data_IF_339684813472
#
_entry.id   IF_339684813472
#
_cell.length_a   1.000
_cell.length_b   1.000
_cell.length_c   1.000
_cell.angle_alpha   90.00
_cell.angle_beta   90.00
_cell.angle_gamma   90.00
#
_symmetry.space_group_name_H-M   'P 1'
#
loop_
_entity.id
_entity.type
_entity.pdbx_description
1 polymer ?
#
# COMPACT_ATOMS: atom_id res chain seq x y z
N UNK A 1 5.31 14.56 -29.99
CA UNK A 1 4.48 14.73 -28.10
C UNK A 1 5.23 13.48 -27.84
N UNK A 2 5.66 13.67 -26.80
CA UNK A 2 6.32 12.44 -25.69
C UNK A 2 5.16 12.16 -25.21
N UNK A 3 3.90 11.70 -24.86
CA UNK A 3 3.22 11.47 -23.37
C UNK A 3 3.47 10.52 -22.95
N UNK A 4 4.09 10.86 -21.37
CA UNK A 4 4.82 9.92 -20.83
C UNK A 4 4.22 8.14 -20.42
N UNK A 5 5.06 7.44 -20.71
CA UNK A 5 4.65 6.19 -20.52
C UNK A 5 4.98 5.91 -19.09
N UNK A 6 5.02 6.75 -17.78
CA UNK A 6 5.06 6.23 -17.03
C UNK A 6 3.53 6.62 -16.14
N UNK A 7 2.59 7.38 -17.13
CA UNK A 7 1.58 7.67 -16.51
C UNK A 7 0.18 5.81 -16.71
N UNK A 8 0.53 5.26 -17.93
CA UNK A 8 0.12 3.88 -17.65
C UNK A 8 0.43 2.82 -16.76
N UNK A 9 1.49 3.22 -16.63
CA UNK A 9 2.44 1.85 -15.12
C UNK A 9 1.68 2.50 -13.68
N UNK A 10 1.13 3.20 -14.03
CA UNK A 10 0.14 3.24 -12.38
C UNK A 10 -1.18 3.01 -12.57
N UNK A 11 -2.02 2.99 -13.87
CA UNK A 11 -2.98 2.45 -13.62
C UNK A 11 -3.13 0.82 -13.76
N UNK A 12 -1.92 -0.04 -14.27
CA UNK A 12 -1.86 -1.12 -14.45
C UNK A 12 -1.50 -1.93 -12.76
N UNK A 13 -0.73 -1.17 -12.36
CA UNK A 13 0.01 -1.54 -10.89
C UNK A 13 -1.55 -1.70 -9.96
N UNK A 14 -2.12 -0.24 -9.94
CA UNK A 14 -3.31 -0.54 -9.13
C UNK A 14 -4.37 -1.48 -9.44
N UNK A 15 -4.56 -1.80 -10.58
CA UNK A 15 -5.61 -3.23 -10.90
C UNK A 15 -4.67 -4.02 -10.12
N UNK A 16 -3.78 -4.39 -10.65
CA UNK A 16 -3.28 -5.75 -10.32
C UNK A 16 -2.84 -5.84 -8.55
N UNK A 17 -2.72 -4.22 -7.40
CA UNK A 17 -2.97 -4.65 -6.61
C UNK A 17 -3.81 -4.55 -5.95
N UNK A 18 -4.97 -3.85 -6.51
CA UNK A 18 -6.50 -3.84 -6.01
C UNK A 18 -6.90 -5.66 -6.42
N UNK A 19 -6.75 -6.57 -7.28
CA UNK A 19 -6.74 -7.65 -7.98
C UNK A 19 -6.18 -8.60 -6.95
N UNK A 20 -4.80 -8.44 -7.10
CA UNK A 20 -4.05 -9.42 -5.63
C UNK A 20 -5.08 -9.20 -4.11
N UNK A 21 -5.06 -7.98 -3.79
CA UNK A 21 -5.60 -7.46 -2.89
C UNK A 21 -7.10 -8.49 -2.18
N UNK A 22 -7.80 -7.99 -3.33
CA UNK A 22 -9.10 -9.17 -3.59
C UNK A 22 -8.99 -10.51 -3.26
N UNK A 23 -7.81 -11.35 -4.20
CA UNK A 23 -7.64 -12.18 -4.17
C UNK A 23 -7.36 -12.66 -2.56
N UNK A 24 -6.25 -12.14 -2.26
CA UNK A 24 -5.65 -12.38 -0.95
C UNK A 24 -6.68 -12.03 0.28
N UNK A 25 -7.74 -11.10 0.00
CA UNK A 25 -8.29 -11.29 1.53
C UNK A 25 -10.05 -12.26 1.37
N UNK A 26 -10.35 -12.22 0.03
CA UNK A 26 -11.47 -13.78 -0.49
C UNK A 26 -10.80 -15.02 -0.23
N UNK A 27 -10.03 -15.14 -1.29
CA UNK A 27 -9.59 -16.08 -1.62
C UNK A 27 -8.63 -16.98 -0.31
N UNK A 28 -8.10 -16.17 0.13
CA UNK A 28 -7.11 -17.04 1.33
C UNK A 28 -8.11 -17.36 2.70
N UNK A 29 -8.88 -16.91 3.31
CA UNK A 29 -9.53 -17.43 4.29
C UNK A 29 -10.91 -18.21 3.89
N UNK A 30 -11.36 -18.18 2.94
CA UNK A 30 -12.40 -18.96 2.12
C UNK A 30 -11.64 -20.44 1.84
N UNK A 31 -10.96 -20.63 1.43
CA UNK A 31 -9.60 -21.58 1.30
C UNK A 31 -9.49 -22.05 2.61
N UNK A 32 -8.61 -21.03 3.59
CA UNK A 32 -8.81 -21.95 4.63
C UNK A 32 -9.48 -22.50 5.67
N UNK A 33 -10.83 -21.51 5.36
CA UNK A 33 -12.03 -22.02 6.13
C UNK A 33 -12.50 -23.34 5.56
N UNK A 34 -12.31 -23.45 4.22
CA UNK A 34 -12.94 -24.62 3.80
C UNK A 34 -12.53 -25.99 4.16
N UNK A 35 -11.09 -25.79 4.83
CA UNK A 35 -9.68 -26.93 5.00
C UNK A 35 -9.69 -27.49 6.19
N UNK A 36 -9.73 -26.62 7.41
CA UNK A 36 -8.81 -26.01 8.46
C UNK A 36 -10.38 -25.93 9.64
N UNK A 37 -11.44 -25.32 9.22
CA UNK A 37 -12.97 -24.76 10.08
C UNK A 37 -12.49 -23.47 10.26
N UNK A 38 -13.66 -23.32 11.54
CA UNK A 38 -14.21 -21.63 11.94
C UNK A 38 -13.12 -20.90 12.32
N UNK A 39 -12.34 -21.56 13.19
CA UNK A 39 -10.92 -21.15 13.65
C UNK A 39 -9.95 -20.29 13.18
N UNK A 40 -9.44 -21.13 11.82
CA UNK A 40 -8.44 -20.79 11.15
C UNK A 40 -8.72 -19.66 9.93
N UNK A 41 -10.15 -19.65 9.87
CA UNK A 41 -10.58 -18.68 8.57
C UNK A 41 -10.53 -17.18 10.00
N UNK A 42 -10.56 -16.66 10.93
CA UNK A 42 -10.31 -15.88 12.42
C UNK A 42 -9.35 -15.34 11.96
N UNK A 43 -8.02 -16.25 12.83
CA UNK A 43 -6.49 -16.04 12.33
C UNK A 43 -6.06 -15.74 11.02
N UNK A 44 -6.45 -15.95 10.12
CA UNK A 44 -6.22 -15.44 8.53
C UNK A 44 -6.76 -14.12 8.39
N UNK A 45 -7.77 -14.01 9.04
CA UNK A 45 -8.56 -12.32 8.78
C UNK A 45 -7.61 -11.30 10.30
N UNK A 46 -7.36 -11.67 11.32
CA UNK A 46 -6.41 -11.26 12.10
C UNK A 46 -4.91 -10.73 11.50
N UNK A 47 -4.58 -12.17 10.80
CA UNK A 47 -3.06 -11.77 10.20
C UNK A 47 -2.97 -10.81 8.94
N UNK A 48 -4.10 -10.84 8.67
CA UNK A 48 -4.06 -9.94 7.15
C UNK A 48 -4.38 -8.48 7.93
N UNK A 49 -5.58 -8.28 8.81
CA UNK A 49 -5.66 -7.11 9.41
C UNK A 49 -3.97 -6.65 10.33
N UNK A 50 -3.41 -7.62 10.98
CA UNK A 50 -1.86 -7.36 11.09
C UNK A 50 -0.63 -7.27 10.30
N UNK A 51 -0.59 -7.45 8.97
CA UNK A 51 -0.14 -7.04 8.42
C UNK A 51 0.04 -5.51 7.65
N UNK A 52 -1.62 -4.87 8.10
CA UNK A 52 -1.99 -3.36 7.42
C UNK A 52 -1.21 -2.77 8.50
N UNK A 53 -0.73 -3.24 9.53
CA UNK A 53 0.20 -2.28 10.58
C UNK A 53 1.57 -1.92 10.38
N UNK A 54 2.08 -2.56 9.67
CA UNK A 54 3.67 -2.25 9.11
C UNK A 54 3.55 -1.85 8.10
N UNK A 55 2.66 -1.96 6.96
CA UNK A 55 2.24 -1.71 5.63
C UNK A 55 1.74 0.02 5.72
N UNK A 56 0.87 0.63 6.83
CA UNK A 56 0.76 1.65 6.90
C UNK A 56 1.61 2.57 7.99
N UNK A 57 2.33 1.70 8.81
CA UNK A 57 3.65 2.64 9.51
C UNK A 57 4.53 2.82 8.01
N UNK A 58 5.22 2.06 7.29
CA UNK A 58 5.63 2.69 6.19
C UNK A 58 5.80 3.29 5.08
N UNK A 59 4.21 3.89 5.18
CA UNK A 59 3.27 4.27 4.13
C UNK A 59 3.44 6.05 4.71
N UNK A 60 3.54 5.88 6.26
CA UNK A 60 2.93 6.82 6.89
C UNK A 60 4.61 7.88 7.39
N UNK A 61 5.73 6.85 7.17
CA UNK A 61 7.15 6.91 7.17
C UNK A 61 7.34 7.71 6.33
N UNK A 62 7.37 7.29 5.29
CA UNK A 62 7.57 8.02 3.82
C UNK A 62 6.71 9.46 3.66
N UNK A 63 5.55 9.39 3.82
CA UNK A 63 4.78 10.65 3.91
C UNK A 63 5.13 11.95 5.03
N UNK A 64 5.85 11.26 6.03
CA UNK A 64 6.75 11.92 7.09
C UNK A 64 8.07 12.51 6.67
N UNK A 65 8.58 12.07 6.00
CA UNK A 65 9.46 12.38 5.26
C UNK A 65 9.43 13.45 4.39
N UNK A 66 8.88 13.06 3.29
CA UNK A 66 8.03 13.95 2.06
C UNK A 66 8.10 15.39 2.77
N UNK A 67 7.20 15.36 3.48
CA UNK A 67 6.68 16.53 4.30
C UNK A 67 7.88 17.03 4.93
N UNK A 68 8.80 16.71 5.53
CA UNK A 68 9.61 17.43 6.29
C UNK A 68 10.65 17.76 5.10
N UNK A 69 11.07 17.13 4.47
CA UNK A 69 11.88 17.54 2.77
C UNK A 69 11.74 18.65 2.12
N UNK A 70 10.28 18.73 2.11
CA UNK A 70 9.55 19.89 1.36
C UNK A 70 9.36 20.93 2.19
N UNK A 71 9.04 20.97 3.70
CA UNK A 71 9.71 21.81 4.28
C UNK A 71 11.29 23.01 4.74
N UNK A 72 11.71 21.70 4.03
CA UNK A 72 13.45 21.97 4.57
C UNK A 72 13.85 22.74 3.08
N UNK A 73 13.32 22.08 1.95
CA UNK A 73 13.63 22.56 0.56
C UNK A 73 13.15 24.16 0.55
N UNK A 74 11.86 24.58 0.88
CA UNK A 74 11.47 25.98 1.01
C UNK A 74 12.19 27.13 1.72
N UNK A 75 13.10 26.42 2.50
CA UNK A 75 14.08 27.79 2.74
C UNK A 75 15.09 27.42 2.02
N UNK A 76 15.57 27.31 0.85
CA UNK A 76 16.45 27.73 -0.53
C UNK A 76 15.96 28.65 -1.28
N UNK A 77 14.73 28.10 -1.57
CA UNK A 77 13.96 29.30 -2.67
C UNK A 77 13.92 30.54 -2.03
N UNK A 78 14.21 30.87 -0.94
CA UNK A 78 13.93 32.07 0.07
C UNK A 78 15.90 33.04 -0.20
N UNK A 79 16.37 32.00 -1.14
CA UNK A 79 17.51 32.35 -1.04
C UNK A 79 18.46 33.05 -2.53
N UNK A 80 17.46 33.17 -3.57
CA UNK A 80 17.68 33.51 -5.20
C UNK A 80 17.53 35.40 -5.23
N UNK A 81 18.62 36.17 -5.03
CA UNK A 81 18.12 37.42 -5.22
C UNK A 81 18.00 37.16 -7.09
#
# INVERSE_FOLDING_TARGET
MTKNLRDFAAQTNTRLVAGGLLLLFIGAPLLIGWLYGLGAALTALLCLLGSLVPLGLIWLAMIGLDVIVKRANRDDEKKLP
#
